data_IF_578363717381
#
_entry.id   IF_578363717381
#
_cell.length_a   1.000
_cell.length_b   1.000
_cell.length_c   1.000
_cell.angle_alpha   90.00
_cell.angle_beta   90.00
_cell.angle_gamma   90.00
#
_symmetry.space_group_name_H-M   'P 1'
#
loop_
_entity.id
_entity.type
_entity.pdbx_description
1 polymer ?
#
# COMPACT_ATOMS: atom_id res chain seq x y z
N UNK A 1 -26.78 30.82 31.60
CA UNK A 1 -25.84 29.90 32.56
C UNK A 1 -25.35 28.44 30.98
N UNK A 2 -26.38 27.96 29.86
CA UNK A 2 -26.50 27.42 28.57
C UNK A 2 -25.18 28.03 27.53
N UNK A 3 -24.76 29.59 27.46
CA UNK A 3 -24.14 30.09 26.55
C UNK A 3 -22.74 30.18 27.14
N UNK A 4 -21.91 30.34 28.17
CA UNK A 4 -21.21 30.29 28.82
C UNK A 4 -20.06 29.10 28.47
N UNK A 5 -21.01 27.65 29.17
CA UNK A 5 -20.36 26.32 28.81
C UNK A 5 -20.34 25.96 27.41
N UNK A 6 -21.01 26.29 26.52
CA UNK A 6 -20.77 26.45 24.77
C UNK A 6 -19.43 26.96 24.24
N UNK A 7 -19.47 28.23 25.26
CA UNK A 7 -18.35 28.79 24.53
C UNK A 7 -16.73 28.47 25.22
N UNK A 8 -16.95 27.76 26.08
CA UNK A 8 -16.12 27.25 27.23
C UNK A 8 -15.38 25.56 26.13
N UNK A 9 -16.46 25.40 25.72
CA UNK A 9 -16.09 24.07 24.81
C UNK A 9 -15.80 24.05 23.80
N UNK A 10 -16.46 25.25 22.68
CA UNK A 10 -15.66 25.43 21.66
C UNK A 10 -14.51 25.64 21.82
N UNK A 11 -13.86 26.79 23.12
CA UNK A 11 -12.67 27.38 23.37
C UNK A 11 -11.31 25.75 23.33
N UNK A 12 -12.13 25.22 24.03
CA UNK A 12 -11.42 24.16 24.05
C UNK A 12 -11.12 22.99 23.48
N UNK A 13 -11.49 23.02 22.07
CA UNK A 13 -11.73 21.87 21.00
C UNK A 13 -11.01 22.83 20.14
N UNK A 14 -10.75 23.97 20.17
CA UNK A 14 -10.19 24.88 19.47
C UNK A 14 -8.20 25.38 19.91
N UNK A 15 -8.02 25.32 21.39
CA UNK A 15 -6.67 24.80 22.17
C UNK A 15 -6.35 23.96 22.00
N UNK A 16 -7.34 22.95 22.29
CA UNK A 16 -6.75 21.75 22.52
C UNK A 16 -5.18 20.83 20.81
N UNK A 17 -6.01 21.01 20.03
CA UNK A 17 -5.67 20.82 18.75
C UNK A 17 -3.68 21.65 18.39
N UNK A 18 -4.01 22.99 19.15
CA UNK A 18 -2.95 23.77 19.02
C UNK A 18 -1.96 23.70 19.89
N UNK A 19 -2.33 23.05 21.37
CA UNK A 19 -1.21 22.73 22.57
C UNK A 19 -0.78 21.56 22.15
N UNK A 20 -1.44 20.59 21.46
CA UNK A 20 -0.57 19.28 21.08
C UNK A 20 0.09 19.17 19.84
N UNK A 21 -0.25 20.15 19.04
CA UNK A 21 0.94 20.63 17.93
C UNK A 21 2.31 21.57 18.60
N UNK A 22 1.79 22.43 19.83
CA UNK A 22 3.12 22.90 20.37
C UNK A 22 3.45 21.86 20.88
N UNK A 23 3.23 20.87 21.75
CA UNK A 23 3.62 19.81 22.90
C UNK A 23 4.57 18.98 21.89
N UNK A 24 4.27 18.76 20.28
CA UNK A 24 4.76 17.93 19.28
C UNK A 24 5.99 18.59 19.14
N UNK A 25 5.53 20.13 18.64
CA UNK A 25 6.96 20.75 17.86
C UNK A 25 7.87 20.80 19.13
N UNK A 26 7.77 20.82 20.47
CA UNK A 26 8.48 21.19 21.13
C UNK A 26 9.42 19.74 21.85
N UNK A 27 8.94 18.88 21.80
CA UNK A 27 9.48 17.51 21.67
C UNK A 27 10.07 16.93 20.42
N UNK A 28 9.62 17.29 19.37
CA UNK A 28 10.75 17.11 18.16
C UNK A 28 12.35 18.47 18.38
N UNK A 29 12.00 19.14 18.60
CA UNK A 29 13.29 20.11 18.95
C UNK A 29 13.57 19.55 19.78
N UNK A 30 13.48 19.21 21.29
CA UNK A 30 14.32 18.54 22.24
C UNK A 30 14.78 17.05 21.88
N UNK A 31 14.65 16.74 20.83
CA UNK A 31 15.37 14.69 20.97
C UNK A 31 15.93 15.21 18.91
N UNK A 32 15.95 16.04 18.68
CA UNK A 32 16.34 16.48 17.47
C UNK A 32 17.71 16.55 17.40
N UNK A 33 19.04 16.12 17.17
CA UNK A 33 20.16 16.31 16.71
C UNK A 33 21.15 16.31 15.89
N UNK A 34 22.19 16.35 15.98
CA UNK A 34 23.43 16.04 14.57
C UNK A 34 23.42 14.97 14.42
N UNK A 35 23.13 14.14 14.99
CA UNK A 35 23.17 12.25 14.77
C UNK A 35 22.43 11.70 13.83
N UNK A 36 21.38 12.63 14.38
CA UNK A 36 20.39 11.87 13.19
C UNK A 36 20.47 12.62 11.70
N UNK A 37 20.75 13.30 11.33
CA UNK A 37 21.01 14.06 10.41
C UNK A 37 22.19 12.87 9.60
N UNK A 38 22.99 12.83 10.26
CA UNK A 38 24.06 12.18 9.92
C UNK A 38 23.14 10.49 9.50
N UNK A 39 22.44 9.89 10.35
CA UNK A 39 21.87 8.28 10.45
C UNK A 39 21.17 9.13 8.92
N UNK A 40 20.43 9.37 8.81
CA UNK A 40 19.74 10.15 7.71
C UNK A 40 20.68 10.40 6.26
N UNK A 41 21.76 11.00 6.43
CA UNK A 41 22.75 10.72 5.46
C UNK A 41 22.82 9.24 4.65
N UNK A 42 23.86 8.08 5.66
CA UNK A 42 23.90 7.30 5.89
C UNK A 42 22.78 6.48 5.37
N UNK A 43 21.49 6.34 5.75
CA UNK A 43 20.64 5.29 5.26
C UNK A 43 19.96 5.69 3.77
N UNK A 44 19.73 7.76 3.45
CA UNK A 44 19.72 8.00 1.87
C UNK A 44 20.86 7.72 0.62
N UNK A 45 22.24 7.77 1.23
CA UNK A 45 23.03 7.38 0.23
C UNK A 45 22.64 5.43 0.03
N UNK A 46 22.16 4.73 0.78
CA UNK A 46 21.85 3.65 0.53
C UNK A 46 20.45 3.62 -0.42
N UNK A 47 20.12 4.08 0.10
CA UNK A 47 18.57 4.34 -0.35
C UNK A 47 18.84 4.88 -2.08
N UNK A 48 19.29 5.60 -2.30
CA UNK A 48 19.75 6.04 -3.79
C UNK A 48 20.36 5.10 -4.87
N UNK A 49 20.55 4.22 -4.26
CA UNK A 49 21.05 2.74 -5.03
C UNK A 49 19.77 2.21 -5.52
N UNK A 50 18.81 2.47 -4.73
CA UNK A 50 17.23 1.79 -5.57
C UNK A 50 17.40 -0.01 -5.41
N UNK A 51 18.33 -0.66 -5.00
CA UNK A 51 18.61 -1.85 -5.11
C UNK A 51 17.87 -3.02 -4.14
N UNK A 52 17.54 -2.23 -3.01
CA UNK A 52 16.69 -2.27 -1.92
C UNK A 52 15.28 -1.75 -1.66
N UNK A 53 14.53 -2.27 -0.88
CA UNK A 53 13.25 -1.53 -0.46
C UNK A 53 13.84 -0.75 0.80
N UNK A 54 13.64 0.57 0.84
CA UNK A 54 13.74 1.94 1.90
C UNK A 54 12.99 1.44 3.04
N UNK A 55 11.97 0.35 3.32
CA UNK A 55 12.08 -0.48 4.59
C UNK A 55 12.63 -1.22 5.08
N UNK A 56 13.44 -2.18 4.16
CA UNK A 56 13.96 -2.81 4.60
C UNK A 56 15.96 -2.49 5.12
N UNK A 57 16.04 -1.58 3.83
CA UNK A 57 17.32 -0.50 4.70
C UNK A 57 17.30 0.05 5.77
N UNK A 58 15.81 0.90 6.41
CA UNK A 58 15.93 1.52 7.69
C UNK A 58 16.16 -0.03 8.64
N UNK A 59 14.82 -0.97 8.01
CA UNK A 59 15.21 -2.06 9.15
C UNK A 59 16.51 -2.58 9.51
N UNK A 60 17.40 -2.64 8.14
CA UNK A 60 18.67 -3.55 8.76
C UNK A 60 19.35 -2.44 9.53
N UNK A 61 19.23 -0.87 9.36
CA UNK A 61 20.34 0.05 9.56
C UNK A 61 19.45 0.08 11.34
N UNK A 62 18.65 -0.17 11.82
CA UNK A 62 18.64 0.00 13.13
C UNK A 62 18.70 -1.47 13.71
N UNK A 63 18.32 -2.70 12.88
CA UNK A 63 19.00 -3.95 13.75
C UNK A 63 20.17 -3.52 13.85
N UNK A 64 21.75 -2.98 13.48
CA UNK A 64 22.99 -2.90 13.80
C UNK A 64 23.38 -2.16 14.45
N UNK A 65 22.57 -0.24 14.83
CA UNK A 65 22.23 0.20 15.56
C UNK A 65 22.12 0.10 16.94
N UNK A 66 21.53 -1.21 17.09
CA UNK A 66 20.66 -1.49 17.85
C UNK A 66 20.30 -0.87 19.43
N UNK A 67 20.18 -0.03 20.28
CA UNK A 67 19.79 0.14 21.46
C UNK A 67 20.07 1.80 21.07
N UNK A 68 20.64 2.13 20.65
CA UNK A 68 21.17 3.78 20.22
C UNK A 68 19.66 5.02 19.63
N UNK A 69 19.11 3.87 19.34
CA UNK A 69 17.87 4.96 18.96
C UNK A 69 16.87 4.21 19.09
N UNK A 70 15.57 5.05 20.07
CA UNK A 70 14.80 4.96 20.84
C UNK A 70 13.45 4.54 19.83
N UNK A 71 12.29 4.22 19.94
CA UNK A 71 11.28 3.96 19.01
C UNK A 71 10.91 5.28 18.08
N UNK A 72 10.61 6.68 18.97
CA UNK A 72 10.51 7.86 18.57
C UNK A 72 11.21 8.52 17.57
N UNK A 73 12.75 8.62 17.97
CA UNK A 73 14.01 8.35 17.25
C UNK A 73 13.70 7.87 16.32
N UNK A 74 13.66 6.51 15.89
CA UNK A 74 13.38 5.94 14.89
C UNK A 74 12.45 6.41 13.88
N UNK A 75 11.25 6.55 14.78
CA UNK A 75 10.04 7.01 13.59
C UNK A 75 10.57 8.56 12.97
N UNK A 76 11.16 9.25 13.92
CA UNK A 76 11.43 10.87 13.05
C UNK A 76 12.57 10.18 11.84
N UNK A 77 13.39 9.56 11.96
CA UNK A 77 14.65 9.40 11.28
C UNK A 77 13.39 8.58 10.01
N UNK A 78 12.83 7.57 10.29
CA UNK A 78 11.61 6.97 9.08
C UNK A 78 11.68 8.07 8.07
N UNK A 79 10.38 8.97 9.42
CA UNK A 79 9.68 10.27 8.58
C UNK A 79 10.13 10.95 7.42
N UNK A 80 11.78 11.44 7.86
CA UNK A 80 12.81 12.37 7.03
C UNK A 80 12.83 11.52 5.87
N UNK A 81 13.60 9.97 6.09
CA UNK A 81 13.74 9.97 5.09
C UNK A 81 13.17 8.98 3.82
N UNK A 82 11.48 8.66 4.29
CA UNK A 82 10.62 8.54 3.38
C UNK A 82 10.08 10.14 3.17
N UNK A 83 10.25 11.47 3.41
CA UNK A 83 9.80 12.30 2.54
C UNK A 83 11.00 12.44 1.71
N UNK A 84 12.48 12.35 1.62
CA UNK A 84 13.12 12.54 0.52
C UNK A 84 13.04 11.36 -0.58
N UNK A 85 12.68 10.71 -0.02
CA UNK A 85 12.66 9.40 -1.42
C UNK A 85 11.28 9.74 -2.08
N UNK A 86 9.68 10.15 -1.20
CA UNK A 86 8.48 10.72 -1.99
C UNK A 86 9.01 11.78 -2.64
N UNK A 87 9.74 13.14 -2.72
CA UNK A 87 10.31 14.19 -2.93
C UNK A 87 11.26 14.24 -3.75
N UNK A 88 12.19 12.40 -3.96
CA UNK A 88 13.45 13.10 -4.43
C UNK A 88 13.49 13.80 -5.61
N UNK A 89 12.95 13.58 -7.14
CA UNK A 89 13.56 14.81 -8.08
C UNK A 89 12.88 16.23 -8.05
N UNK A 90 11.77 16.29 -6.88
CA UNK A 90 11.73 17.74 -6.57
C UNK A 90 12.63 18.38 -5.70
N UNK A 91 13.48 17.60 -4.89
CA UNK A 91 14.36 18.13 -4.08
C UNK A 91 15.85 18.31 -5.15
N UNK A 92 15.68 17.34 -5.69
CA UNK A 92 17.26 17.19 -6.76
C UNK A 92 16.80 18.74 -7.98
N UNK A 93 15.62 18.87 -8.49
CA UNK A 93 15.64 20.12 -9.03
C UNK A 93 15.91 21.72 -8.19
N UNK A 94 15.27 21.51 -6.98
CA UNK A 94 15.53 22.48 -6.08
C UNK A 94 16.92 22.91 -5.64
N UNK A 95 17.67 21.50 -5.67
CA UNK A 95 19.37 21.65 -5.41
C UNK A 95 19.77 22.44 -6.62
N UNK A 96 19.78 21.58 -7.90
CA UNK A 96 20.18 22.24 -9.53
C UNK A 96 20.10 23.47 -9.43
N UNK A 97 18.70 24.06 -9.37
CA UNK A 97 18.68 25.64 -9.57
C UNK A 97 19.59 26.50 -8.57
N UNK A 98 19.81 26.36 -7.36
CA UNK A 98 20.78 26.58 -6.46
C UNK A 98 21.92 26.11 -6.69
N UNK A 99 22.69 25.14 -7.18
CA UNK A 99 24.02 24.41 -7.64
C UNK A 99 25.48 25.75 -7.90
N UNK A 100 25.12 26.55 -8.36
CA UNK A 100 26.01 27.99 -8.74
C UNK A 100 26.34 28.68 -7.17
N UNK A 101 25.18 28.43 -6.56
CA UNK A 101 25.80 29.08 -5.25
C UNK A 101 26.17 28.24 -3.89
N UNK A 102 26.44 26.95 -4.62
CA UNK A 102 26.77 26.13 -3.17
C UNK A 102 27.56 24.77 -3.79
N UNK A 103 28.71 24.82 -4.63
CA UNK A 103 29.87 24.66 -5.19
C UNK A 103 30.18 23.86 -4.03
N UNK A 104 30.23 23.97 -3.00
CA UNK A 104 30.99 23.14 -1.48
C UNK A 104 29.42 22.51 -1.23
N UNK A 105 28.80 22.27 -1.19
CA UNK A 105 27.65 21.31 -0.23
C UNK A 105 27.23 20.17 -1.43
N UNK A 106 27.11 18.72 -0.48
CA UNK A 106 27.01 17.49 -1.47
C UNK A 106 25.59 17.97 -1.68
N UNK A 107 25.64 16.68 -2.82
CA UNK A 107 23.98 16.82 -2.58
C UNK A 107 23.30 15.68 -1.74
N UNK A 108 23.80 15.00 -1.42
CA UNK A 108 23.32 13.90 -0.45
C UNK A 108 22.98 14.78 0.86
N UNK A 109 23.59 15.46 1.01
CA UNK A 109 23.68 16.49 2.38
C UNK A 109 22.41 17.67 2.10
N UNK A 110 22.33 18.27 1.21
CA UNK A 110 20.96 19.18 0.70
C UNK A 110 19.71 18.07 0.77
N UNK A 111 19.89 16.90 0.12
CA UNK A 111 18.76 16.04 0.29
C UNK A 111 17.85 15.60 1.64
N UNK A 112 19.13 15.40 2.71
CA UNK A 112 18.62 15.74 4.02
C UNK A 112 17.80 17.29 4.49
N UNK A 113 18.78 17.62 4.19
CA UNK A 113 18.24 19.36 4.30
C UNK A 113 16.34 19.37 4.51
N UNK A 114 16.96 19.03 2.82
CA UNK A 114 15.29 19.81 2.59
C UNK A 114 14.17 18.48 3.15
N UNK A 115 14.44 16.98 3.32
CA UNK A 115 13.75 16.16 4.21
C UNK A 115 13.39 16.66 5.38
N UNK A 116 14.15 17.18 5.88
CA UNK A 116 13.83 17.28 7.68
C UNK A 116 12.88 18.41 7.57
N UNK A 117 13.40 19.49 6.66
CA UNK A 117 12.68 20.88 6.28
C UNK A 117 11.23 20.74 6.18
N UNK A 118 11.07 19.84 5.36
CA UNK A 118 9.70 19.46 4.41
C UNK A 118 8.87 18.53 5.46
N UNK A 119 9.47 17.44 6.67
CA UNK A 119 8.88 16.70 7.62
C UNK A 119 8.80 17.15 8.88
N UNK A 120 9.70 18.04 9.10
CA UNK A 120 10.20 18.46 10.58
C UNK A 120 9.48 20.16 10.87
N UNK A 121 10.20 20.89 10.12
CA UNK A 121 10.20 22.48 9.83
C UNK A 121 11.55 22.67 9.98
N UNK A 122 11.56 24.17 9.14
CA UNK A 122 12.79 24.49 9.02
C UNK A 122 13.50 24.98 10.53
N UNK A 123 12.64 24.89 11.34
CA UNK A 123 13.37 25.89 13.20
C UNK A 123 14.04 24.46 13.50
N UNK A 124 13.74 23.10 12.97
CA UNK A 124 13.87 22.07 13.84
C UNK A 124 15.70 21.50 13.35
N UNK A 125 15.74 21.87 11.84
CA UNK A 125 16.96 21.68 11.42
C UNK A 125 17.87 23.01 11.20
N UNK A 126 17.76 23.76 11.62
CA UNK A 126 18.19 25.59 11.37
C UNK A 126 19.52 25.41 12.03
N UNK A 127 19.81 24.99 14.07
CA UNK A 127 20.31 25.18 14.80
C UNK A 127 21.65 24.38 14.35
N UNK A 128 21.60 23.34 13.36
CA UNK A 128 22.62 22.44 13.20
C UNK A 128 23.27 22.43 12.01
N UNK A 129 22.84 23.64 10.98
CA UNK A 129 23.52 23.90 10.30
C UNK A 129 24.69 24.97 10.28
N UNK A 130 25.24 24.14 8.86
CA UNK A 130 26.70 25.71 8.51
C UNK A 130 26.12 26.81 8.45
N UNK A 131 27.06 28.08 8.13
CA UNK A 131 26.44 29.11 7.22
C UNK A 131 26.04 28.71 5.97
N UNK A 132 26.69 28.11 5.37
CA UNK A 132 26.79 27.46 3.62
C UNK A 132 25.60 27.27 3.89
N UNK A 133 24.91 26.04 4.62
CA UNK A 133 23.61 25.67 4.56
C UNK A 133 22.23 26.14 5.10
N UNK A 134 23.09 27.15 6.05
CA UNK A 134 21.47 28.15 6.35
C UNK A 134 21.79 28.91 4.85
N UNK A 135 22.09 29.71 4.31
CA UNK A 135 22.35 30.39 2.94
C UNK A 135 21.72 29.84 2.12
N UNK A 136 21.76 28.24 1.85
CA UNK A 136 21.30 26.99 0.98
C UNK A 136 19.80 27.51 1.31
N UNK A 137 19.32 27.19 2.59
CA UNK A 137 18.27 27.00 3.16
C UNK A 137 17.41 28.21 2.94
N UNK A 138 17.75 29.27 3.49
CA UNK A 138 17.05 30.37 2.77
C UNK A 138 17.15 31.05 1.32
N UNK A 139 17.11 30.56 0.82
CA UNK A 139 16.90 30.43 -0.75
C UNK A 139 15.86 29.45 -1.62
N UNK A 140 15.51 28.61 -0.80
CA UNK A 140 14.81 27.87 -1.27
C UNK A 140 13.12 27.92 -0.31
N UNK A 141 12.14 27.90 -1.42
CA UNK A 141 11.09 28.06 -1.19
C UNK A 141 10.33 26.72 -1.29
N UNK A 142 9.79 25.79 -0.80
CA UNK A 142 9.14 24.30 -0.90
C UNK A 142 7.81 24.77 -1.12
N UNK A 143 6.96 23.89 -2.55
CA UNK A 143 5.69 24.56 -2.93
C UNK A 143 4.81 22.92 -2.62
N UNK A 144 3.74 23.14 -2.38
CA UNK A 144 2.62 21.96 -2.13
C UNK A 144 2.43 21.50 -3.24
N UNK A 145 1.72 19.92 -3.83
CA UNK A 145 1.66 19.76 -5.09
C UNK A 145 0.67 20.22 -5.79
N UNK A 146 -0.34 20.84 -5.08
CA UNK A 146 -1.77 21.75 -5.23
C UNK A 146 -0.89 23.38 -6.32
N UNK A 147 0.29 23.79 -5.22
CA UNK A 147 1.19 25.18 -5.90
C UNK A 147 1.75 24.71 -6.91
N UNK A 148 2.83 23.23 -7.35
CA UNK A 148 3.61 22.71 -8.63
C UNK A 148 2.52 22.70 -9.29
N UNK A 149 1.25 22.03 -9.53
CA UNK A 149 0.41 21.98 -10.69
C UNK A 149 -0.15 23.58 -10.79
N UNK A 150 -0.34 24.33 -9.95
CA UNK A 150 -0.88 25.57 -10.90
C UNK A 150 0.46 26.31 -11.49
N UNK A 151 1.43 25.84 -11.11
CA UNK A 151 2.20 26.61 -11.85
C UNK A 151 3.17 25.79 -12.73
N UNK A 152 3.00 25.02 -13.23
CA UNK A 152 3.97 23.92 -13.48
C UNK A 152 2.51 23.37 -14.87
N UNK A 153 1.50 23.06 -14.56
CA UNK A 153 0.72 22.68 -15.64
C UNK A 153 1.04 22.66 -17.03
N UNK A 154 1.60 23.16 -17.21
CA UNK A 154 2.04 23.29 -18.83
C UNK A 154 3.54 22.84 -19.08
N UNK A 155 4.07 22.63 -18.27
CA UNK A 155 5.64 22.91 -18.16
C UNK A 155 5.76 21.11 -18.15
N UNK A 156 6.73 21.02 -19.38
CA UNK A 156 7.58 19.43 -19.41
C UNK A 156 8.28 18.93 -18.38
N UNK A 157 8.51 19.84 -17.48
CA UNK A 157 8.75 19.36 -16.44
C UNK A 157 7.95 19.43 -15.08
N UNK A 158 6.49 18.94 -15.49
CA UNK A 158 5.70 18.91 -14.26
C UNK A 158 5.94 17.52 -13.26
N UNK A 159 6.34 16.33 -14.19
CA UNK A 159 6.30 15.01 -13.99
C UNK A 159 7.08 15.04 -12.54
N UNK A 160 8.76 15.60 -13.57
CA UNK A 160 9.99 16.09 -11.95
C UNK A 160 9.69 17.14 -10.90
N UNK A 161 8.98 18.32 -11.24
CA UNK A 161 8.96 19.03 -9.91
C UNK A 161 7.65 18.06 -9.06
N UNK A 162 6.79 17.02 -9.62
CA UNK A 162 5.93 15.92 -8.83
C UNK A 162 6.59 14.82 -8.47
N UNK A 163 7.84 15.20 -8.39
CA UNK A 163 8.72 13.43 -8.10
C UNK A 163 8.56 12.53 -8.70
N UNK A 164 7.33 12.10 -9.76
CA UNK A 164 7.03 10.66 -10.79
C UNK A 164 7.89 10.96 -11.73
N UNK A 165 8.86 9.29 -12.02
CA UNK A 165 9.18 9.03 -13.30
C UNK A 165 8.27 9.55 -14.53
N UNK A 166 8.53 9.58 -16.03
CA UNK A 166 7.84 10.33 -16.83
C UNK A 166 6.82 9.84 -17.39
N UNK A 167 7.38 7.96 -18.05
CA UNK A 167 6.58 6.89 -18.05
C UNK A 167 5.58 6.41 -17.28
N UNK A 168 5.65 6.56 -15.75
CA UNK A 168 4.53 6.12 -15.23
C UNK A 168 3.48 7.78 -14.99
N UNK A 169 4.29 8.76 -14.90
CA UNK A 169 3.15 9.90 -15.01
C UNK A 169 1.95 9.77 -16.36
N UNK A 170 3.08 9.53 -17.63
CA UNK A 170 2.50 9.32 -18.84
C UNK A 170 1.05 8.27 -18.80
N UNK A 171 1.60 7.26 -18.25
CA UNK A 171 0.41 5.97 -18.02
C UNK A 171 -0.69 6.46 -17.34
N UNK A 172 -0.85 6.95 -15.68
CA UNK A 172 -1.22 7.83 -15.39
C UNK A 172 -2.27 8.60 -16.05
N UNK A 173 -1.93 9.52 -16.83
CA UNK A 173 -2.61 11.06 -17.07
C UNK A 173 -3.39 10.09 -18.62
N UNK A 174 -3.02 9.20 -19.19
CA UNK A 174 -3.59 8.57 -20.59
C UNK A 174 -5.09 7.88 -19.84
N UNK A 175 -5.11 7.02 -18.60
CA UNK A 175 -5.89 6.16 -17.99
C UNK A 175 -7.09 7.38 -17.31
N UNK A 176 -6.56 8.64 -16.60
CA UNK A 176 -7.57 9.44 -15.58
C UNK A 176 -7.38 11.13 -15.71
N UNK A 177 -6.83 11.16 -16.83
CA UNK A 177 -6.66 12.70 -17.29
C UNK A 177 -5.45 13.53 -15.98
N UNK A 178 -5.01 14.48 -16.22
CA UNK A 178 -3.68 15.41 -16.02
C UNK A 178 -4.56 15.63 -14.38
N UNK A 179 -6.07 16.26 -14.20
CA UNK A 179 -6.35 16.92 -12.24
C UNK A 179 -6.25 15.23 -11.80
N UNK A 180 -7.26 14.36 -11.80
CA UNK A 180 -7.21 13.21 -11.31
C UNK A 180 -5.62 12.28 -11.00
N UNK A 181 -4.73 12.62 -12.02
CA UNK A 181 -3.22 11.78 -11.27
C UNK A 181 -2.78 13.03 -10.49
N UNK A 182 -3.10 14.11 -10.28
CA UNK A 182 -2.61 15.09 -9.59
C UNK A 182 -3.18 14.63 -8.33
N UNK A 183 -4.45 14.85 -8.01
CA UNK A 183 -5.18 14.24 -7.01
C UNK A 183 -4.58 12.32 -6.40
N UNK A 184 -4.19 11.84 -7.07
CA UNK A 184 -3.64 10.23 -6.94
C UNK A 184 -2.32 10.47 -6.22
N UNK A 185 -1.61 11.52 -7.16
CA UNK A 185 -0.26 11.88 -6.50
C UNK A 185 0.07 12.32 -4.96
N UNK A 186 -0.91 13.14 -4.96
CA UNK A 186 -1.70 14.19 -3.29
C UNK A 186 -1.90 13.15 -2.34
N UNK A 187 -2.60 12.24 -2.94
CA UNK A 187 -2.97 10.70 -1.82
C UNK A 187 -1.74 10.24 -1.42
N UNK A 188 -0.79 10.11 -2.12
CA UNK A 188 0.42 9.48 -2.15
C UNK A 188 0.96 10.22 -0.90
N UNK A 189 1.06 11.59 -0.80
CA UNK A 189 1.47 11.78 0.18
C UNK A 189 1.00 12.28 1.55
N UNK A 190 -0.03 11.78 1.44
CA UNK A 190 -0.85 11.94 2.59
C UNK A 190 -0.83 11.12 3.45
N UNK A 191 -1.08 11.03 5.30
CA UNK A 191 -1.13 9.82 6.21
C UNK A 191 -2.36 9.02 5.59
N UNK A 192 -2.36 7.76 6.07
CA UNK A 192 -2.78 6.85 4.84
C UNK A 192 -3.18 5.67 6.46
N UNK A 193 -4.47 5.40 6.35
CA UNK A 193 -5.45 4.97 7.59
C UNK A 193 -4.66 3.04 7.87
N UNK A 194 -4.53 2.61 8.71
CA UNK A 194 -4.21 0.90 8.68
C UNK A 194 -5.64 0.22 8.68
N UNK A 195 -5.56 -0.59 7.95
CA UNK A 195 -6.91 -2.00 8.00
C UNK A 195 -6.86 -3.07 8.29
N UNK A 196 -7.48 -3.52 9.29
CA UNK A 196 -7.53 -5.11 9.78
C UNK A 196 -8.87 -5.57 9.43
N UNK A 197 -8.81 -7.09 9.48
CA UNK A 197 -9.51 -8.27 8.95
C UNK A 197 -9.84 -8.45 10.76
N UNK A 198 -11.07 -8.62 11.45
CA UNK A 198 -11.16 -9.68 12.14
C UNK A 198 -11.03 -10.97 11.72
N UNK A 199 -10.80 -12.13 12.07
CA UNK A 199 -11.09 -13.50 12.09
C UNK A 199 -12.49 -13.92 12.69
N UNK A 200 -13.76 -13.96 12.31
CA UNK A 200 -14.76 -13.90 12.68
C UNK A 200 -15.42 -15.61 13.09
N UNK A 201 -14.34 -16.27 13.08
CA UNK A 201 -13.96 -17.89 13.67
C UNK A 201 -13.46 -17.89 15.20
N UNK A 202 -12.64 -16.51 15.33
CA UNK A 202 -12.09 -16.88 16.62
C UNK A 202 -12.59 -15.76 17.43
N UNK A 203 -13.46 -14.70 17.18
CA UNK A 203 -14.32 -13.62 17.73
C UNK A 203 -14.97 -12.61 17.01
N UNK A 204 -16.22 -12.75 17.60
CA UNK A 204 -17.22 -11.67 17.06
C UNK A 204 -16.52 -10.29 16.78
N UNK A 205 -17.00 -9.72 15.66
CA UNK A 205 -16.57 -7.92 15.55
C UNK A 205 -16.38 -7.17 16.52
N UNK A 206 -17.78 -7.28 17.35
CA UNK A 206 -18.28 -6.31 18.81
C UNK A 206 -17.29 -6.63 19.72
N UNK A 207 -16.82 -8.11 20.17
CA UNK A 207 -15.65 -8.02 21.30
C UNK A 207 -14.65 -7.59 21.22
N UNK A 208 -14.14 -7.82 19.71
CA UNK A 208 -12.97 -7.38 19.15
C UNK A 208 -12.58 -5.55 19.56
N UNK A 209 -13.84 -4.92 18.60
CA UNK A 209 -14.01 -3.50 18.65
C UNK A 209 -13.69 -2.90 19.72
N UNK A 210 -14.82 -3.72 21.21
CA UNK A 210 -14.40 -3.17 22.62
C UNK A 210 -13.10 -3.22 22.98
N UNK A 211 -12.47 -4.68 23.15
CA UNK A 211 -10.93 -4.79 23.52
C UNK A 211 -10.26 -3.42 22.58
N UNK A 212 -10.48 -3.53 21.35
CA UNK A 212 -9.56 -2.39 21.26
C UNK A 212 -9.57 -0.91 21.28
N UNK A 213 -10.88 -0.45 21.88
CA UNK A 213 -11.39 0.80 22.03
C UNK A 213 -10.90 0.80 23.48
N UNK A 214 -11.31 -0.15 24.39
CA UNK A 214 -10.49 0.04 25.93
C UNK A 214 -8.64 -0.29 25.61
N UNK A 215 -8.18 -0.12 24.65
CA UNK A 215 -6.72 -0.29 24.19
C UNK A 215 -6.23 1.24 23.61
N UNK A 216 -7.70 2.50 24.14
CA UNK A 216 -7.48 3.74 23.60
C UNK A 216 -6.84 3.85 21.81
N UNK A 217 -7.53 3.01 21.34
CA UNK A 217 -7.47 3.29 20.01
C UNK A 217 -8.38 3.88 19.23
N UNK A 218 -8.02 4.40 18.05
CA UNK A 218 -8.85 5.44 17.23
C UNK A 218 -9.48 4.66 15.63
N UNK A 219 -10.21 4.12 15.85
CA UNK A 219 -11.06 2.99 14.55
C UNK A 219 -12.29 3.25 14.44
N UNK A 220 -12.83 2.99 13.66
CA UNK A 220 -14.08 2.67 12.65
C UNK A 220 -14.02 1.54 11.93
N UNK A 221 -15.60 1.05 11.65
CA UNK A 221 -15.87 -0.21 10.44
C UNK A 221 -15.52 0.54 9.34
N UNK A 222 -15.20 -0.21 8.05
CA UNK A 222 -14.81 0.27 6.85
C UNK A 222 -16.04 0.04 6.61
N UNK A 223 -17.34 -0.07 6.75
CA UNK A 223 -19.31 0.51 6.17
C UNK A 223 -19.05 -0.42 4.96
N UNK A 224 -17.43 -1.30 4.09
CA UNK A 224 -18.06 -1.99 3.59
C UNK A 224 -18.11 -3.72 3.61
N UNK A 225 -17.45 -4.16 4.34
CA UNK A 225 -16.78 -5.17 4.79
C UNK A 225 -17.13 -5.44 6.40
N UNK A 226 -18.27 -5.91 6.98
CA UNK A 226 -18.09 -6.62 8.56
C UNK A 226 -17.11 -6.91 9.07
N UNK A 227 -16.46 -7.55 9.00
CA UNK A 227 -15.10 -7.91 9.41
C UNK A 227 -13.94 -6.91 9.70
N UNK A 228 -14.18 -5.63 8.65
CA UNK A 228 -12.82 -4.89 8.74
C UNK A 228 -12.84 -3.81 9.03
N UNK A 229 -12.04 -3.27 9.95
CA UNK A 229 -11.49 -2.36 10.43
C UNK A 229 -10.71 -0.88 10.07
N UNK A 230 -10.76 -0.15 10.16
CA UNK A 230 -9.86 0.76 10.16
C UNK A 230 -9.33 2.24 11.09
N UNK A 231 -8.04 2.01 10.98
CA UNK A 231 -7.55 2.59 12.33
C UNK A 231 -7.46 4.03 11.20
N UNK A 232 -7.06 5.21 12.45
CA UNK A 232 -6.60 6.28 12.16
C UNK A 232 -5.52 6.52 11.92
N UNK A 233 -5.05 7.09 10.98
CA UNK A 233 -3.90 7.79 10.65
C UNK A 233 -2.65 7.95 11.38
N UNK A 234 -1.47 6.98 11.57
CA UNK A 234 -0.85 7.10 12.72
C UNK A 234 -0.81 6.34 14.43
N UNK A 235 -1.83 5.70 14.30
CA UNK A 235 -2.20 4.69 14.95
C UNK A 235 -0.88 3.47 14.99
N UNK A 236 -0.42 3.39 16.35
CA UNK A 236 0.28 2.32 16.41
C UNK A 236 -0.23 0.77 16.41
N UNK A 237 -0.16 0.27 15.84
CA UNK A 237 -1.04 -1.50 15.75
C UNK A 237 -0.48 -2.16 16.69
N UNK A 238 1.13 -1.59 16.64
CA UNK A 238 1.57 -2.96 17.77
C UNK A 238 1.75 -3.07 19.39
N UNK A 239 0.87 -1.57 19.62
CA UNK A 239 -0.05 -1.93 21.11
C UNK A 239 -1.17 -2.91 21.21
N UNK A 240 -1.46 -3.32 20.21
CA UNK A 240 -2.19 -4.80 20.56
C UNK A 240 -2.10 -6.30 19.37
N UNK A 241 -0.91 -6.02 19.94
CA UNK A 241 0.08 -7.61 19.32
C UNK A 241 -0.52 -8.75 19.79
N UNK A 242 -1.09 -8.86 21.22
CA UNK A 242 -1.73 -9.74 21.52
C UNK A 242 -2.93 -10.07 20.73
N UNK A 243 -3.60 -9.50 19.84
CA UNK A 243 -4.80 -9.64 19.03
C UNK A 243 -4.40 -10.86 17.90
N UNK A 244 -3.01 -9.94 17.64
CA UNK A 244 -2.29 -10.52 16.10
C UNK A 244 -1.73 -11.73 16.88
N UNK A 245 -0.57 -12.09 17.73
CA UNK A 245 -0.08 -13.31 18.21
C UNK A 245 -1.07 -14.51 17.87
N UNK A 246 -2.60 -14.11 18.51
CA UNK A 246 -3.11 -15.25 18.76
C UNK A 246 -4.51 -15.15 17.49
N UNK A 247 -3.96 -14.40 16.61
CA UNK A 247 -4.90 -14.78 14.88
C UNK A 247 -6.12 -14.29 14.80
N UNK A 248 -6.59 -13.35 15.69
CA UNK A 248 -7.79 -13.04 16.21
C UNK A 248 -7.98 -11.82 15.22
N UNK A 249 -6.71 -11.04 15.01
CA UNK A 249 -6.80 -9.60 13.82
C UNK A 249 -5.49 -9.86 12.73
N UNK A 250 -5.67 -9.75 11.12
CA UNK A 250 -4.63 -9.67 10.87
C UNK A 250 -4.90 -7.97 10.09
N UNK A 251 -3.33 -7.98 10.12
CA UNK A 251 -3.40 -6.47 8.93
C UNK A 251 -3.65 -6.73 7.58
N UNK A 252 -4.34 -5.94 7.20
CA UNK A 252 -4.50 -6.28 5.44
C UNK A 252 -5.33 -5.13 5.04
N UNK A 253 -5.14 -4.17 3.77
CA UNK A 253 -6.05 -3.25 3.29
C UNK A 253 -7.21 -3.87 2.82
N UNK A 254 -8.29 -2.85 2.98
CA UNK A 254 -9.22 -3.05 2.51
C UNK A 254 -9.79 -3.83 1.31
N UNK A 255 -8.67 -2.57 0.27
CA UNK A 255 -8.88 -3.46 -1.48
C UNK A 255 -8.23 -4.99 -1.40
N UNK A 256 -7.26 -5.20 -0.34
CA UNK A 256 -7.30 -6.26 -0.48
C UNK A 256 -8.20 -7.37 -0.34
N UNK A 257 -8.75 -7.17 0.82
CA UNK A 257 -9.88 -7.76 1.36
C UNK A 257 -11.43 -8.12 0.77
N UNK A 258 -11.22 -6.85 -0.48
CA UNK A 258 -12.52 -6.66 -1.83
C UNK A 258 -11.99 -7.71 -2.60
N UNK A 259 -10.36 -8.48 -2.97
CA UNK A 259 -10.46 -9.08 -4.23
C UNK A 259 -10.70 -10.41 -3.11
N UNK A 260 -10.51 -10.85 -2.00
CA UNK A 260 -11.18 -12.37 -1.50
C UNK A 260 -12.93 -12.49 -1.42
N UNK A 261 -13.21 -11.49 -1.33
CA UNK A 261 -14.66 -11.31 -1.41
C UNK A 261 -15.20 -11.16 -2.89
N UNK A 262 -14.67 -10.96 -3.91
CA UNK A 262 -14.60 -11.62 -5.01
C UNK A 262 -14.52 -12.51 -5.80
N UNK A 263 -13.67 -13.30 -4.87
CA UNK A 263 -13.52 -14.74 -5.56
C UNK A 263 -15.31 -15.09 -5.09
N UNK A 264 -15.66 -14.90 -4.00
CA UNK A 264 -17.67 -15.19 -3.73
C UNK A 264 -17.22 -16.67 -2.62
N UNK A 265 -16.61 -16.78 -1.94
CA UNK A 265 -15.79 -17.78 -1.09
C UNK A 265 -17.40 -19.05 -0.43
N UNK A 266 -17.89 -20.40 -0.53
CA UNK A 266 -18.90 -21.05 -0.06
C UNK A 266 -18.60 -21.75 0.46
N UNK A 267 -18.99 -22.25 1.40
CA UNK A 267 -18.67 -23.63 2.35
C UNK A 267 -18.55 -25.11 1.16
N UNK A 268 -17.69 -25.70 1.24
CA UNK A 268 -17.10 -26.92 0.99
C UNK A 268 -16.62 -26.42 -0.54
N UNK A 269 -16.51 -25.79 -0.84
CA UNK A 269 -15.53 -25.73 -1.96
C UNK A 269 -14.36 -25.81 -1.72
N UNK A 270 -13.83 -26.03 -3.16
CA UNK A 270 -12.22 -26.28 -3.73
C UNK A 270 -11.87 -24.91 -4.20
N UNK A 271 -11.54 -23.83 -3.36
CA UNK A 271 -10.73 -22.27 -4.08
C UNK A 271 -8.83 -22.67 -4.30
N UNK A 272 -8.25 -22.45 -5.06
CA UNK A 272 -7.13 -22.37 -5.22
C UNK A 272 -6.28 -20.53 -5.16
N UNK A 273 -5.38 -20.35 -4.53
CA UNK A 273 -4.82 -19.25 -4.55
C UNK A 273 -3.21 -19.51 -5.22
N UNK A 274 -3.41 -18.56 -6.00
CA UNK A 274 -2.64 -19.19 -6.91
C UNK A 274 -1.16 -18.42 -7.39
N UNK A 275 -1.09 -17.35 -6.36
CA UNK A 275 0.10 -16.28 -5.83
C UNK A 275 -0.09 -16.65 -4.42
N UNK A 276 -0.20 -16.98 -3.41
CA UNK A 276 -0.50 -17.07 -1.94
C UNK A 276 0.47 -16.11 -1.42
N UNK A 277 1.30 -15.95 -1.45
CA UNK A 277 2.63 -15.37 -0.76
C UNK A 277 2.53 -15.58 0.32
N UNK A 278 2.68 -14.60 1.60
CA UNK A 278 2.25 -15.16 2.77
C UNK A 278 1.04 -15.70 3.74
N UNK A 279 -0.26 -15.09 2.48
CA UNK A 279 -1.30 -16.03 2.96
C UNK A 279 -2.67 -14.99 2.96
N UNK A 280 -2.13 -13.28 3.06
CA UNK A 280 -3.50 -12.90 3.71
C UNK A 280 -4.77 -13.13 2.65
N UNK A 281 -4.50 -12.91 1.68
CA UNK A 281 -5.74 -13.65 0.74
C UNK A 281 -6.64 -15.06 1.29
N UNK A 282 -5.33 -16.35 1.02
CA UNK A 282 -5.41 -17.96 1.54
C UNK A 282 -6.36 -17.63 3.40
N UNK A 283 -6.03 -16.97 4.13
CA UNK A 283 -6.73 -16.83 5.34
C UNK A 283 -8.09 -15.95 5.32
N UNK A 284 -8.17 -15.12 4.70
CA UNK A 284 -9.75 -14.65 4.14
C UNK A 284 -10.69 -15.71 3.77
N UNK A 285 -10.05 -15.71 2.43
CA UNK A 285 -10.79 -16.91 1.93
C UNK A 285 -10.97 -18.20 2.57
N UNK A 286 -9.93 -18.95 3.57
CA UNK A 286 -10.85 -20.12 4.51
C UNK A 286 -11.55 -19.59 5.16
N UNK A 287 -11.47 -18.57 6.05
CA UNK A 287 -12.18 -18.06 7.05
C UNK A 287 -13.60 -17.58 6.34
N UNK A 288 -13.99 -17.28 5.15
CA UNK A 288 -15.55 -17.17 4.86
C UNK A 288 -16.03 -18.55 4.14
N UNK A 289 -15.18 -19.21 3.80
CA UNK A 289 -15.95 -20.94 3.64
C UNK A 289 -16.32 -21.35 5.35
N UNK A 290 -16.15 -20.76 6.11
CA UNK A 290 -16.61 -21.32 7.74
C UNK A 290 -15.28 -22.72 8.12
N UNK A 291 -13.90 -22.19 7.87
CA UNK A 291 -12.84 -23.67 7.71
C UNK A 291 -13.43 -24.38 7.15
N UNK A 292 -14.12 -25.33 6.05
CA UNK A 292 -14.71 -26.38 5.35
C UNK A 292 -14.20 -26.63 3.92
N UNK A 293 -14.19 -27.20 3.04
CA UNK A 293 -13.76 -27.34 2.13
C UNK A 293 -12.31 -27.05 1.85
N UNK A 294 -11.39 -26.77 0.80
CA UNK A 294 -9.98 -26.30 0.52
C UNK A 294 -9.72 -25.33 0.13
N UNK A 295 -8.51 -25.12 0.26
CA UNK A 295 -7.85 -23.57 0.04
C UNK A 295 -6.57 -24.06 -0.25
N UNK A 296 -6.23 -24.45 -1.88
CA UNK A 296 -5.03 -24.69 -2.08
C UNK A 296 -4.42 -23.33 -2.44
N UNK A 297 -3.23 -23.13 -1.33
CA UNK A 297 -2.66 -21.94 -1.27
C UNK A 297 -1.12 -22.24 -1.92
N UNK A 298 -0.70 -21.59 -3.17
CA UNK A 298 0.60 -21.87 -4.18
C UNK A 298 1.15 -20.84 -4.20
N UNK A 299 2.46 -21.00 -4.36
CA UNK A 299 3.55 -20.02 -3.93
C UNK A 299 4.58 -21.10 -4.93
N UNK A 300 5.73 -19.86 -5.24
CA UNK A 300 6.92 -20.53 -5.79
C UNK A 300 8.13 -20.00 -4.87
N UNK A 301 7.74 -19.44 -4.11
CA UNK A 301 9.05 -18.96 -2.68
C UNK A 301 8.68 -20.22 -1.43
N UNK A 302 9.36 -20.85 -1.22
CA UNK A 302 9.40 -21.37 0.09
C UNK A 302 9.33 -21.07 0.97
N UNK A 303 9.91 -19.59 1.26
CA UNK A 303 10.12 -18.47 2.29
C UNK A 303 8.94 -18.00 2.70
N UNK A 304 7.78 -17.93 1.23
CA UNK A 304 6.59 -17.04 1.79
C UNK A 304 5.61 -18.01 2.95
N UNK A 305 5.46 -19.51 1.90
CA UNK A 305 5.18 -20.71 2.10
C UNK A 305 5.24 -20.62 4.06
N UNK A 306 6.65 -21.06 4.05
CA UNK A 306 7.29 -20.83 5.74
C UNK A 306 6.09 -20.42 6.53
N UNK A 307 6.41 -18.96 5.94
CA UNK A 307 5.53 -17.57 6.63
C UNK A 307 3.56 -18.24 6.83
N UNK A 308 3.59 -18.37 5.78
CA UNK A 308 1.76 -18.82 5.21
C UNK A 308 1.33 -19.97 6.38
N UNK A 309 2.40 -20.70 6.40
CA UNK A 309 2.37 -22.02 7.43
C UNK A 309 1.81 -21.60 9.00
N UNK A 310 3.31 -20.36 9.35
CA UNK A 310 2.90 -19.84 10.72
C UNK A 310 1.02 -19.29 10.62
N UNK A 311 1.36 -18.54 10.16
CA UNK A 311 -0.10 -17.77 9.99
C UNK A 311 -1.27 -18.72 9.91
N UNK A 312 -1.31 -19.54 9.33
CA UNK A 312 -2.35 -20.66 8.76
C UNK A 312 -2.38 -21.11 10.59
N UNK A 313 -1.21 -21.57 11.30
CA UNK A 313 -1.30 -22.21 12.50
C UNK A 313 -1.86 -21.30 13.38
N UNK A 314 -1.45 -20.31 13.44
CA UNK A 314 -2.21 -19.30 14.52
C UNK A 314 -3.54 -18.49 14.36
N UNK A 315 -3.88 -18.90 13.36
CA UNK A 315 -5.11 -18.11 12.76
C UNK A 315 -6.27 -19.22 12.85
N UNK A 316 -6.08 -20.88 13.40
CA UNK A 316 -6.49 -22.01 13.24
C UNK A 316 -7.51 -21.90 12.51
N UNK A 317 -7.41 -21.95 11.35
CA UNK A 317 -7.79 -22.63 10.34
C UNK A 317 -7.02 -24.15 9.75
N UNK A 318 -8.20 -25.23 9.52
CA UNK A 318 -7.44 -26.16 8.96
C UNK A 318 -7.76 -26.66 7.63
N UNK A 319 -8.48 -25.53 6.99
CA UNK A 319 -8.71 -26.08 5.60
C UNK A 319 -8.04 -25.18 4.70
N UNK A 320 -6.91 -24.46 4.78
CA UNK A 320 -5.67 -23.97 4.18
C UNK A 320 -4.95 -24.81 3.71
N UNK A 321 -4.37 -25.42 2.51
CA UNK A 321 -3.06 -26.17 2.06
C UNK A 321 -1.78 -25.83 1.12
N UNK A 322 -0.90 -24.87 1.93
CA UNK A 322 0.14 -24.61 1.26
C UNK A 322 0.96 -25.30 0.33
N UNK A 323 1.34 -25.10 -0.47
CA UNK A 323 1.80 -25.95 -1.55
C UNK A 323 3.13 -24.91 -2.38
N UNK A 324 4.13 -25.15 -2.09
CA UNK A 324 5.29 -24.62 -3.24
C UNK A 324 5.36 -25.59 -4.61
N UNK A 325 5.19 -24.66 -5.38
CA UNK A 325 5.30 -25.12 -6.38
C UNK A 325 6.81 -24.97 -7.34
N UNK A 326 7.70 -25.50 -8.39
CA UNK A 326 9.16 -25.22 -8.68
C UNK A 326 8.93 -24.13 -9.67
N UNK A 327 8.36 -24.41 -10.56
CA UNK A 327 7.52 -23.44 -11.87
C UNK A 327 5.65 -23.90 -12.09
N UNK A 328 5.65 -23.31 -13.33
CA UNK A 328 4.52 -23.02 -13.93
C UNK A 328 3.85 -24.42 -14.34
N UNK A 329 4.80 -25.36 -15.28
CA UNK A 329 5.00 -26.89 -15.04
C UNK A 329 4.86 -27.72 -14.31
N UNK A 330 4.77 -27.39 -13.41
CA UNK A 330 5.00 -28.61 -11.86
C UNK A 330 3.98 -29.48 -12.14
N UNK A 331 4.55 -30.93 -11.99
CA UNK A 331 3.33 -32.05 -12.09
C UNK A 331 2.55 -31.75 -10.79
N UNK A 332 2.89 -31.23 -9.52
CA UNK A 332 2.06 -31.20 -8.84
C UNK A 332 0.60 -30.40 -9.00
N UNK A 333 0.49 -29.22 -10.09
CA UNK A 333 -0.46 -29.29 -10.58
C UNK A 333 -1.51 -29.68 -11.21
N UNK A 334 -1.63 -31.04 -11.74
CA UNK A 334 -2.08 -31.69 -13.11
C UNK A 334 -2.88 -32.12 -12.08
N UNK A 335 -2.72 -32.86 -10.64
CA UNK A 335 -4.37 -33.18 -10.15
C UNK A 335 -5.48 -32.14 -9.70
N UNK A 336 -5.03 -30.67 -9.78
CA UNK A 336 -6.22 -29.89 -9.71
C UNK A 336 -6.60 -29.42 -11.04
N UNK A 337 -6.43 -29.70 -12.08
CA UNK A 337 -6.64 -29.27 -13.56
C UNK A 337 -8.30 -29.66 -13.27
N UNK A 338 -9.11 -28.92 -13.73
CA UNK A 338 -10.62 -28.93 -13.78
C UNK A 338 -11.19 -28.76 -12.57
N UNK A 339 -11.03 -28.98 -11.20
CA UNK A 339 -11.27 -29.17 -10.12
C UNK A 339 -11.40 -27.77 -9.35
N UNK A 340 -11.22 -26.91 -9.31
CA UNK A 340 -11.41 -25.72 -8.33
C UNK A 340 -12.77 -24.54 -8.95
N UNK A 341 -13.86 -24.94 -7.69
CA UNK A 341 -14.79 -24.07 -7.79
C UNK A 341 -14.57 -22.52 -8.39
N UNK A 342 -13.38 -21.71 -7.37
CA UNK A 342 -12.61 -21.02 -8.21
C UNK A 342 -11.24 -20.61 -7.73
N UNK A 343 -10.56 -19.72 -8.96
CA UNK A 343 -9.21 -19.72 -9.06
C UNK A 343 -9.02 -18.42 -8.65
N UNK A 344 -7.93 -17.50 -7.65
CA UNK A 344 -7.59 -16.19 -7.41
C UNK A 344 -6.32 -16.46 -8.09
N UNK A 345 -6.33 -15.27 -8.58
CA UNK A 345 -4.61 -14.97 -9.10
C UNK A 345 -4.34 -13.53 -8.52
N UNK A 346 -3.85 -13.41 -7.50
CA UNK A 346 -3.17 -12.18 -7.30
C UNK A 346 -1.87 -11.97 -7.49
N UNK A 347 -1.64 -11.49 -8.89
CA UNK A 347 -0.35 -11.53 -9.41
C UNK A 347 0.84 -10.94 -9.12
N UNK A 348 2.04 -11.31 -9.08
CA UNK A 348 3.11 -10.72 -9.16
C UNK A 348 2.89 -9.22 -10.18
N UNK A 349 3.36 -8.09 -9.52
CA UNK A 349 3.01 -7.18 -10.09
C UNK A 349 4.17 -6.18 -9.70
N UNK A 350 4.49 -4.93 -10.67
CA UNK A 350 5.46 -4.35 -9.90
C UNK A 350 5.13 -3.00 -8.18
N UNK A 351 3.89 -3.25 -8.20
CA UNK A 351 3.70 -2.90 -6.61
C UNK A 351 2.67 -1.55 -6.72
N UNK A 352 3.29 -0.57 -7.84
CA UNK A 352 2.87 0.87 -7.42
C UNK A 352 1.54 1.45 -7.44
N UNK A 353 0.33 0.57 -7.32
CA UNK A 353 -0.26 1.21 -6.16
C UNK A 353 -0.60 1.07 -5.01
N UNK A 354 0.87 0.68 -4.34
CA UNK A 354 1.20 1.06 -2.74
C UNK A 354 2.09 2.12 -2.56
N UNK A 355 2.29 3.00 -3.38
CA UNK A 355 2.93 3.93 -3.29
C UNK A 355 3.10 5.14 -2.11
N UNK A 356 1.76 5.00 -0.88
CA UNK A 356 1.91 5.65 0.01
C UNK A 356 2.50 5.16 0.93
N UNK A 357 2.84 3.37 0.53
CA UNK A 357 3.49 2.81 2.08
C UNK A 357 5.10 2.28 1.19
N UNK A 358 5.06 2.48 0.20
CA UNK A 358 6.25 1.79 -0.59
C UNK A 358 7.03 3.17 -1.81
N UNK A 359 7.23 4.10 -1.01
CA UNK A 359 7.17 5.13 -2.29
C UNK A 359 8.62 4.93 -3.52
N UNK A 360 9.29 4.06 -2.72
CA UNK A 360 10.44 3.74 -3.34
C UNK A 360 10.28 3.10 -4.77
N UNK A 361 9.19 2.37 -4.67
CA UNK A 361 8.92 1.74 -5.67
C UNK A 361 8.72 2.58 -7.38
N UNK A 362 8.35 3.79 -7.51
CA UNK A 362 8.12 4.24 -8.72
C UNK A 362 9.64 4.53 -9.01
N UNK A 363 10.98 4.75 -8.11
CA UNK A 363 12.47 4.83 -8.58
C UNK A 363 12.82 3.17 -9.05
N UNK A 364 12.81 1.87 -8.29
CA UNK A 364 12.89 1.13 -8.22
C UNK A 364 12.71 -0.03 -9.76
N UNK A 365 11.07 0.64 -10.08
CA UNK A 365 11.05 -0.27 -11.36
C UNK A 365 11.02 0.71 -12.46
N UNK A 366 11.68 0.04 -13.32
CA UNK A 366 11.71 0.56 -14.72
C UNK A 366 10.63 0.19 -15.76
N UNK A 367 10.15 0.76 -16.51
CA UNK A 367 9.26 0.50 -18.27
C UNK A 367 9.33 -0.78 -18.40
N UNK A 368 10.68 -1.49 -18.73
CA UNK A 368 11.00 -2.82 -19.14
C UNK A 368 11.01 -3.41 -18.39
N UNK A 369 10.99 -3.81 -17.01
CA UNK A 369 10.42 -4.72 -16.15
C UNK A 369 8.89 -4.27 -16.10
N UNK A 370 7.95 -4.05 -16.30
CA UNK A 370 6.98 -3.46 -16.44
C UNK A 370 6.25 -4.91 -17.76
N UNK A 371 7.12 -4.28 -18.85
CA UNK A 371 6.45 -5.41 -19.82
C UNK A 371 6.97 -6.49 -19.54
N UNK A 372 8.13 -7.43 -18.58
CA UNK A 372 8.75 -8.64 -18.05
C UNK A 372 7.27 -9.11 -17.10
N UNK A 373 6.56 -8.13 -16.11
CA UNK A 373 5.81 -8.66 -15.20
C UNK A 373 4.53 -8.89 -16.10
N UNK A 374 3.95 -7.69 -17.10
CA UNK A 374 2.82 -8.42 -17.97
C UNK A 374 2.56 -9.61 -18.69
N UNK A 375 3.75 -10.02 -19.34
CA UNK A 375 4.04 -10.76 -19.70
C UNK A 375 4.35 -12.22 -18.69
N UNK A 376 4.85 -12.19 -17.77
CA UNK A 376 4.87 -13.17 -16.99
C UNK A 376 3.19 -13.18 -16.21
N UNK A 377 2.39 -12.30 -16.13
CA UNK A 377 1.21 -12.59 -15.31
C UNK A 377 0.16 -13.08 -16.61
N UNK A 378 0.11 -13.18 -17.73
CA UNK A 378 -0.41 -13.53 -18.97
C UNK A 378 -0.08 -14.82 -18.64
N UNK A 379 0.77 -15.31 -18.13
CA UNK A 379 1.40 -16.75 -18.39
C UNK A 379 1.16 -17.64 -17.36
N UNK A 380 1.08 -16.36 -16.21
CA UNK A 380 0.73 -17.14 -14.70
C UNK A 380 -1.25 -17.39 -14.78
N UNK A 381 -1.81 -16.10 -15.26
CA UNK A 381 -3.02 -16.40 -15.20
C UNK A 381 -3.98 -17.55 -16.27
N UNK A 382 -3.02 -17.73 -17.57
CA UNK A 382 -3.30 -18.75 -18.38
C UNK A 382 -3.16 -20.19 -17.62
N UNK A 383 -2.33 -20.56 -16.90
CA UNK A 383 -1.62 -21.56 -16.77
C UNK A 383 -2.83 -21.76 -15.00
N UNK A 384 -3.19 -20.81 -15.04
CA UNK A 384 -4.03 -20.74 -13.31
C UNK A 384 -5.56 -21.31 -13.60
N UNK A 385 -5.70 -20.67 -14.80
CA UNK A 385 -7.29 -21.29 -15.51
C UNK A 385 -7.28 -22.11 -15.92
N UNK A 386 -6.31 -23.07 -16.31
CA UNK A 386 -6.44 -24.84 -16.08
C UNK A 386 -6.99 -25.31 -15.20
N UNK A 387 -6.88 -24.62 -13.85
CA UNK A 387 -7.48 -25.34 -12.82
C UNK A 387 -8.99 -25.25 -12.65
N UNK A 388 -9.64 -24.09 -13.26
CA UNK A 388 -10.80 -23.69 -13.12
C UNK A 388 -11.45 -24.72 -13.22
N UNK A 389 -12.71 -25.42 -12.75
CA UNK A 389 -13.97 -26.09 -13.34
C UNK A 389 -14.66 -25.56 -14.15
N UNK A 390 -15.27 -26.03 -15.58
CA UNK A 390 -16.37 -25.73 -16.14
C UNK A 390 -17.50 -25.05 -15.32
N UNK A 391 -18.13 -23.82 -15.50
CA UNK A 391 -19.14 -22.93 -14.47
C UNK A 391 -18.13 -22.86 -13.36
N UNK A 392 -16.62 -22.73 -13.12
CA UNK A 392 -15.60 -22.44 -11.62
C UNK A 392 -15.62 -21.20 -12.79
N UNK A 393 -15.22 -20.19 -11.30
CA UNK A 393 -14.88 -18.61 -11.47
C UNK A 393 -13.32 -18.58 -11.70
N UNK A 394 -12.64 -17.49 -12.32
CA UNK A 394 -11.30 -17.20 -12.23
C UNK A 394 -11.54 -15.60 -11.76
N UNK A 395 -10.57 -15.29 -10.86
CA UNK A 395 -10.60 -13.46 -10.36
C UNK A 395 -8.83 -13.51 -10.84
N UNK A 396 -8.96 -12.37 -11.43
CA UNK A 396 -7.58 -11.62 -11.70
C UNK A 396 -7.24 -10.13 -10.63
N UNK A 397 -6.15 -10.02 -10.08
CA UNK A 397 -6.02 -8.79 -8.99
C UNK A 397 -4.39 -8.93 -9.14
N UNK A 398 -4.42 -7.51 -9.08
CA UNK A 398 -2.93 -6.61 -8.88
C UNK A 398 -3.07 -5.77 -8.01
N UNK A 399 -1.74 -5.23 -7.61
CA UNK A 399 -1.79 -4.67 -6.73
C UNK A 399 -0.99 -2.91 -7.32
N UNK A 400 -1.05 -2.84 -8.98
CA UNK A 400 -0.51 -2.26 -10.18
C UNK A 400 -1.58 -1.36 -10.37
N UNK A 401 -0.98 0.26 -10.44
CA UNK A 401 -1.51 1.08 -10.82
C UNK A 401 -1.57 1.16 -12.88
N UNK A 402 -1.10 0.22 -12.99
CA UNK A 402 -0.28 0.03 -14.68
C UNK A 402 -1.19 -0.31 -15.72
N UNK A 403 -1.73 0.46 -16.42
CA UNK A 403 -2.38 -0.12 -17.62
C UNK A 403 -1.90 -1.85 -18.32
N UNK A 404 -0.80 -1.69 -18.75
CA UNK A 404 0.00 -3.05 -19.16
C UNK A 404 -0.19 -4.22 -18.22
N UNK A 405 -0.22 -4.08 -16.92
CA UNK A 405 -0.20 -4.72 -16.02
C UNK A 405 -1.61 -5.25 -16.17
N UNK A 406 -2.95 -4.52 -15.89
CA UNK A 406 -4.28 -4.74 -15.62
C UNK A 406 -4.72 -5.15 -17.17
N UNK A 407 -5.49 -4.09 -16.88
CA UNK A 407 -6.39 -4.10 -18.88
C UNK A 407 -5.71 -4.82 -19.76
N UNK A 408 -4.14 -4.38 -20.17
CA UNK A 408 -4.10 -5.26 -21.83
C UNK A 408 -3.13 -6.78 -21.39
N UNK A 409 -3.30 -7.11 -20.05
CA UNK A 409 -3.76 -8.94 -19.23
C UNK A 409 -4.89 -9.32 -19.55
N UNK A 410 -5.88 -8.85 -19.07
CA UNK A 410 -6.80 -9.27 -19.23
C UNK A 410 -7.34 -9.18 -20.23
N UNK A 411 -7.37 -8.20 -21.42
CA UNK A 411 -7.74 -8.74 -22.84
C UNK A 411 -6.94 -9.80 -23.65
N UNK A 412 -5.18 -9.35 -23.53
CA UNK A 412 -4.68 -10.96 -23.86
C UNK A 412 -5.27 -12.30 -23.54
N UNK A 413 -5.59 -12.00 -22.36
CA UNK A 413 -6.14 -13.53 -21.64
C UNK A 413 -7.14 -13.89 -22.04
N UNK A 414 -8.54 -13.02 -22.57
CA UNK A 414 -9.55 -13.44 -22.85
C UNK A 414 -9.36 -13.74 -24.43
N UNK A 415 -8.75 -12.80 -25.20
CA UNK A 415 -8.43 -13.51 -26.72
C UNK A 415 -8.18 -14.57 -26.76
N UNK A 416 -7.26 -14.66 -26.04
CA UNK A 416 -6.25 -16.24 -26.33
C UNK A 416 -7.06 -17.77 -25.47
N UNK A 417 -8.37 -17.16 -24.22
CA UNK A 417 -9.09 -18.37 -24.03
C UNK A 417 -10.51 -17.95 -24.03
N UNK A 418 -11.00 -18.80 -25.45
CA UNK A 418 -12.52 -18.39 -25.83
C UNK A 418 -13.26 -19.38 -24.66
N UNK A 419 -12.75 -19.38 -23.48
CA UNK A 419 -13.70 -20.25 -23.20
C UNK A 419 -14.22 -19.43 -21.51
N UNK A 420 -13.76 -18.51 -21.89
CA UNK A 420 -14.00 -17.36 -20.28
C UNK A 420 -14.55 -16.24 -20.51
N UNK A 421 -15.46 -16.58 -19.97
CA UNK A 421 -16.34 -14.91 -20.37
C UNK A 421 -16.59 -14.03 -19.05
N UNK A 422 -16.15 -12.54 -19.65
CA UNK A 422 -16.33 -11.80 -18.16
C UNK A 422 -17.77 -11.62 -17.46
N UNK A 423 -17.42 -11.42 -16.29
CA UNK A 423 -18.69 -11.00 -15.07
C UNK A 423 -18.57 -10.07 -14.48
N UNK A 424 -19.33 -9.22 -14.41
CA UNK A 424 -20.18 -7.83 -13.91
C UNK A 424 -19.29 -7.83 -12.07
N UNK A 425 -18.34 -7.35 -11.68
CA UNK A 425 -17.96 -7.65 -11.00
C UNK A 425 -18.92 -6.48 -9.71
N UNK A 426 -19.26 -5.78 -9.83
CA UNK A 426 -20.36 -4.83 -9.44
C UNK A 426 -21.68 -5.58 -8.67
N UNK A 427 -21.94 -6.39 -9.71
CA UNK A 427 -23.58 -7.06 -9.71
C UNK A 427 -22.69 -8.77 -8.32
N UNK A 428 -21.59 -8.63 -8.81
CA UNK A 428 -21.16 -9.70 -7.75
C UNK A 428 -20.74 -9.62 -6.27
N UNK A 429 -20.59 -8.24 -6.16
CA UNK A 429 -20.11 -7.45 -4.86
C UNK A 429 -21.56 -7.40 -4.44
N UNK A 430 -22.36 -6.24 -5.07
CA UNK A 430 -23.88 -6.00 -4.31
C UNK A 430 -24.82 -7.63 -4.26
N UNK A 431 -25.05 -8.49 -4.66
CA UNK A 431 -25.36 -9.75 -4.20
C UNK A 431 -24.42 -10.39 -2.66
N UNK A 432 -23.35 -9.45 -2.64
CA UNK A 432 -23.14 -9.62 -1.00
C UNK A 432 -23.41 -8.58 0.05
N UNK A 433 -23.95 -7.47 -0.38
CA UNK A 433 -24.30 -6.60 0.04
C UNK A 433 -23.10 -5.71 0.50
N UNK A 434 -21.69 -5.69 -0.76
CA UNK A 434 -21.18 -4.72 -0.51
C UNK A 434 -21.26 -3.68 -2.02
N UNK A 435 -21.72 -2.68 -1.43
CA UNK A 435 -21.68 -1.41 -2.04
C UNK A 435 -21.03 -0.43 -2.04
N UNK A 436 -20.02 -0.79 -3.32
CA UNK A 436 -18.83 0.84 -3.41
C UNK A 436 -19.66 1.99 -3.58
N UNK A 437 -19.16 3.16 -3.46
CA UNK A 437 -19.89 4.16 -3.66
C UNK A 437 -19.80 4.70 -4.74
N UNK A 438 -20.87 5.23 -5.35
CA UNK A 438 -20.62 5.52 -6.90
C UNK A 438 -19.95 6.38 -7.26
N UNK A 439 -19.64 7.81 -6.06
CA UNK A 439 -18.75 8.81 -6.55
C UNK A 439 -17.07 8.20 -6.70
N UNK A 440 -17.23 7.16 -6.05
CA UNK A 440 -15.51 6.62 -6.33
C UNK A 440 -15.27 6.08 -7.96
N UNK A 441 -16.21 5.80 -8.91
CA UNK A 441 -16.63 5.51 -10.17
C UNK A 441 -15.25 4.20 -10.52
N UNK A 442 -15.35 3.79 -9.73
CA UNK A 442 -14.21 2.84 -9.77
C UNK A 442 -14.41 1.39 -10.49
N UNK A 443 -15.38 1.50 -11.69
CA UNK A 443 -15.45 0.51 -12.40
C UNK A 443 -15.30 1.09 -13.41
N UNK A 444 -14.89 0.17 -14.81
CA UNK A 444 -14.56 0.46 -16.16
C UNK A 444 -15.86 -0.14 -16.92
N UNK A 445 -15.80 0.06 -18.33
CA UNK A 445 -16.96 0.19 -18.65
C UNK A 445 -17.43 -1.68 -19.26
N UNK A 446 -15.77 -2.63 -18.67
CA UNK A 446 -15.80 -3.74 -18.93
C UNK A 446 -16.04 -4.50 -17.79
N UNK A 447 -16.23 -3.42 -16.65
CA UNK A 447 -16.85 -4.16 -15.25
C UNK A 447 -15.84 -4.84 -14.45
N UNK A 448 -13.93 -4.35 -14.74
CA UNK A 448 -13.12 -4.21 -13.50
C UNK A 448 -13.56 -3.55 -12.92
N UNK A 449 -12.82 -3.47 -11.47
CA UNK A 449 -12.78 -2.59 -10.70
C UNK A 449 -11.08 -1.94 -10.83
N UNK A 450 -11.17 -0.39 -10.57
CA UNK A 450 -9.89 -0.06 -9.94
C UNK A 450 -9.78 1.19 -9.04
N UNK A 451 -9.16 0.20 -7.78
CA UNK A 451 -9.63 1.40 -6.86
C UNK A 451 -7.99 2.60 -7.24
N UNK A 452 -8.55 3.43 -6.78
CA UNK A 452 -7.28 4.34 -6.70
C UNK A 452 -7.05 5.38 -5.40
N UNK A 453 -5.98 5.34 -4.38
CA UNK A 453 -6.17 5.81 -3.13
C UNK A 453 -6.47 7.13 -3.22
N UNK A 454 -6.80 7.60 -3.89
CA UNK A 454 -7.30 9.19 -4.15
C UNK A 454 -8.95 9.59 -3.75
N UNK A 455 -9.31 8.09 -4.10
CA UNK A 455 -11.18 8.04 -4.34
C UNK A 455 -11.52 7.36 -2.85
N UNK A 456 -10.69 6.03 -2.98
CA UNK A 456 -11.59 4.68 -1.95
C UNK A 456 -10.23 4.89 -0.56
N UNK A 457 -9.47 5.85 -0.37
CA UNK A 457 -8.75 5.65 0.81
C UNK A 457 -7.79 4.62 1.26
N UNK A 458 -7.77 2.98 0.06
CA UNK A 458 -6.84 1.99 -0.02
C UNK A 458 -5.72 2.27 -0.39
N UNK A 459 -5.04 1.09 -0.57
CA UNK A 459 -4.00 0.81 -1.83
C UNK A 459 -4.93 1.07 -3.15
N UNK A 460 -4.37 1.31 -3.97
CA UNK A 460 -4.25 1.26 -5.56
C UNK A 460 -4.56 -0.53 -6.12
N UNK A 461 -5.63 -0.73 -6.29
CA UNK A 461 -6.36 -1.95 -6.86
C UNK A 461 -7.17 -2.53 -8.30
N UNK A 462 -6.40 -3.45 -8.97
CA UNK A 462 -6.81 -3.79 -10.24
C UNK A 462 -7.41 -5.08 -10.01
N UNK A 463 -8.85 -5.48 -10.27
CA UNK A 463 -10.22 -6.84 -10.06
C UNK A 463 -10.21 -7.38 -11.06
N UNK A 464 -9.86 -8.10 -11.85
CA UNK A 464 -10.61 -8.70 -13.00
C UNK A 464 -11.41 -10.31 -12.58
N UNK A 465 -13.07 -10.16 -13.01
CA UNK A 465 -13.59 -11.95 -12.87
C UNK A 465 -14.12 -12.55 -13.81
N UNK A 466 -14.01 -13.74 -13.84
CA UNK A 466 -14.37 -14.30 -15.39
C UNK A 466 -14.76 -15.73 -14.99
N UNK A 467 -16.12 -15.98 -15.51
CA UNK A 467 -16.46 -17.60 -15.27
C UNK A 467 -15.49 -18.88 -16.69
N UNK A 468 -15.56 -19.39 -16.43
CA UNK A 468 -15.72 -20.49 -17.47
C UNK A 468 -16.80 -21.34 -18.14
N UNK A 469 -16.81 -21.24 -19.46
CA UNK A 469 -17.89 -21.82 -19.98
C UNK A 469 -17.84 -22.92 -20.55
N UNK A 470 -16.65 -23.30 -20.95
CA UNK A 470 -16.46 -24.29 -21.68
C UNK A 470 -15.05 -25.34 -20.74
#
# INVERSE_FOLDING_TARGET
MLTFQNLVFKVFIVIQPLKDNIFKLIYKIKYFNQKYIESCCEIVEKILEFKQSTGSLIFLYFKVQGKNFGSKERKLITDVVFSIVKNKSYFQSLIKEEQLNISNLSELRCLVILGVTSKLGKEIIYPFLSNIEKNFLSRIEMKTISSIYKEFSHSLLLNEKLSVPSWIFSDWISQRNLKKTINFIESNHSDFPIYCRVNILKRKVKDVMVKIRDSGFTFERSGLIEECLKFSPGENVNRIKSLFAVGVIEIQDLGSQLIAKLVVPKRHQIIVDFCAGTGGKSLALGMHMKNTGKVISIDISSERIVKLKKRVSTSGLKNIWPIVIKNLEDERLIKYFGTADSVLVDAPCSGLGTLRRNPDLKWRVTESEITNFSKNQLKILTKASSLCKIGGYLVYATCSTIYEENEMVVEKFLSNNVNFDRCCTNSVLEKQNIVLDKSWNVFDSYGNIHLWSDLTDTDSFFMSRFIRTK
#
